data_IF_382580300887
#
_entry.id   IF_382580300887
#
_cell.length_a   1.000
_cell.length_b   1.000
_cell.length_c   1.000
_cell.angle_alpha   90.00
_cell.angle_beta   90.00
_cell.angle_gamma   90.00
#
_symmetry.space_group_name_H-M   'P 1'
#
loop_
_entity.id
_entity.type
_entity.pdbx_description
1 polymer ?
#
# COMPACT_ATOMS: atom_id res chain seq x y z
N UNK A 1 -14.35 -11.31 -19.76
CA UNK A 1 -14.33 -10.43 -20.41
C UNK A 1 -13.74 -9.15 -19.99
N UNK A 2 -13.21 -8.46 -19.81
CA UNK A 2 -13.23 -6.61 -19.87
C UNK A 2 -13.90 -6.00 -20.63
N UNK A 3 -15.26 -5.12 -20.19
CA UNK A 3 -15.77 -4.29 -20.77
C UNK A 3 -15.53 -2.78 -20.62
N UNK A 4 -14.87 -2.19 -19.59
CA UNK A 4 -14.63 -1.32 -19.44
C UNK A 4 -13.11 -1.66 -18.53
N UNK A 5 -11.98 -0.71 -18.81
CA UNK A 5 -11.05 -0.40 -18.06
C UNK A 5 -10.84 0.67 -17.77
N UNK A 6 -10.35 1.14 -16.31
CA UNK A 6 -10.39 2.56 -15.64
C UNK A 6 -8.60 2.75 -16.07
N UNK A 7 -8.43 3.76 -16.15
CA UNK A 7 -6.75 4.49 -16.28
C UNK A 7 -6.25 5.27 -15.62
N UNK A 8 -5.19 5.34 -14.73
CA UNK A 8 -4.97 5.82 -13.84
C UNK A 8 -3.50 6.18 -14.19
N UNK A 9 -2.78 7.60 -14.23
CA UNK A 9 -2.03 7.83 -15.18
C UNK A 9 -0.94 9.55 -14.20
N UNK A 10 0.50 8.81 -13.95
CA UNK A 10 0.80 10.39 -13.51
C UNK A 10 1.03 11.32 -14.15
N UNK A 11 -0.47 12.96 -13.96
CA UNK A 11 0.32 13.45 -15.15
C UNK A 11 1.33 14.44 -15.31
N UNK A 12 2.44 14.22 -13.97
CA UNK A 12 3.93 14.70 -14.01
C UNK A 12 4.20 14.24 -15.11
N UNK A 13 4.35 13.30 -15.45
CA UNK A 13 5.34 12.15 -16.39
C UNK A 13 4.55 12.14 -17.59
N UNK A 14 4.93 12.75 -18.58
CA UNK A 14 4.93 12.89 -20.31
C UNK A 14 4.51 11.90 -21.05
N UNK A 15 5.18 10.29 -20.47
CA UNK A 15 5.72 9.12 -21.27
C UNK A 15 4.52 8.36 -20.13
N UNK A 16 3.94 8.42 -18.83
CA UNK A 16 2.38 8.29 -18.46
C UNK A 16 1.32 8.41 -19.63
N UNK A 17 1.54 9.97 -19.88
CA UNK A 17 0.31 10.81 -20.31
C UNK A 17 0.35 9.78 -21.63
N UNK A 18 1.35 9.48 -22.27
CA UNK A 18 1.67 8.52 -23.61
C UNK A 18 1.46 7.25 -23.76
N UNK A 19 1.50 6.67 -22.99
CA UNK A 19 1.36 5.06 -22.82
C UNK A 19 -0.02 4.83 -22.46
N UNK A 20 -0.87 5.76 -21.24
CA UNK A 20 -2.25 5.57 -21.01
C UNK A 20 -2.71 6.23 -22.44
N UNK A 21 -2.97 6.82 -23.74
CA UNK A 21 -2.98 7.29 -24.37
C UNK A 21 -3.25 6.19 -25.53
N UNK A 22 -1.90 5.59 -25.74
CA UNK A 22 -1.47 4.52 -26.13
C UNK A 22 -2.92 3.18 -25.67
N UNK A 23 -2.84 2.66 -24.66
CA UNK A 23 -3.29 1.72 -23.79
C UNK A 23 -5.47 2.18 -24.43
N UNK A 24 -5.24 3.50 -23.81
CA UNK A 24 -6.64 3.93 -24.28
C UNK A 24 -7.35 3.63 -26.22
N UNK A 25 -6.02 4.01 -26.84
CA UNK A 25 -6.47 3.52 -28.50
C UNK A 25 -6.86 2.37 -28.73
N UNK A 26 -5.75 1.12 -28.13
CA UNK A 26 -5.89 0.19 -28.25
C UNK A 26 -6.93 -0.74 -27.66
N UNK A 27 -7.22 -0.41 -26.61
CA UNK A 27 -8.64 -0.95 -26.06
C UNK A 27 -10.06 -0.58 -26.81
N UNK A 28 -9.69 0.97 -26.89
CA UNK A 28 -10.91 1.43 -27.53
C UNK A 28 -11.09 0.61 -29.05
N UNK A 29 -10.20 0.42 -29.61
CA UNK A 29 -10.34 -0.25 -31.02
C UNK A 29 -10.60 -1.60 -31.34
N UNK A 30 -10.77 -2.17 -29.96
CA UNK A 30 -11.10 -3.83 -29.81
C UNK A 30 -12.37 -3.63 -28.82
N UNK A 31 -13.12 -2.74 -28.62
CA UNK A 31 -14.37 -2.05 -28.39
C UNK A 31 -14.53 -2.45 -27.18
N UNK A 32 -13.79 -2.00 -25.70
CA UNK A 32 -13.75 -2.34 -24.68
C UNK A 32 -13.43 -0.17 -24.65
N UNK A 33 -14.63 0.20 -23.48
CA UNK A 33 -14.69 1.34 -22.94
C UNK A 33 -13.87 1.82 -21.93
N UNK A 34 -13.62 2.78 -22.36
CA UNK A 34 -12.09 3.20 -20.95
C UNK A 34 -13.10 4.78 -20.17
N UNK A 35 -12.33 4.51 -18.79
CA UNK A 35 -12.33 5.61 -17.92
C UNK A 35 -11.50 6.13 -17.76
N UNK A 36 -10.92 7.32 -17.42
CA UNK A 36 -10.04 7.89 -16.77
C UNK A 36 -10.63 8.64 -15.34
N UNK A 37 -9.37 7.93 -14.47
CA UNK A 37 -9.60 7.92 -13.00
C UNK A 37 -8.47 8.70 -12.84
N UNK A 38 -9.10 9.99 -11.96
CA UNK A 38 -8.02 10.82 -11.49
C UNK A 38 -7.44 11.32 -10.15
N UNK A 39 -7.96 10.81 -9.41
CA UNK A 39 -8.05 10.70 -8.02
C UNK A 39 -8.51 9.20 -7.36
N UNK A 40 -7.86 8.95 -5.90
CA UNK A 40 -8.51 8.32 -5.08
C UNK A 40 -9.96 7.76 -4.66
N UNK A 41 -11.16 9.63 -4.93
CA UNK A 41 -12.05 9.43 -4.63
C UNK A 41 -12.84 9.30 -5.75
N UNK A 42 -12.53 9.06 -6.72
CA UNK A 42 -13.22 8.92 -8.08
C UNK A 42 -14.17 7.64 -8.07
N UNK A 43 -15.14 8.17 -8.33
CA UNK A 43 -16.09 6.58 -8.90
C UNK A 43 -15.75 5.70 -9.35
N UNK A 44 -15.27 4.66 -9.63
CA UNK A 44 -14.85 3.48 -11.04
C UNK A 44 -16.29 3.09 -12.03
N UNK A 45 -16.94 3.24 -11.73
CA UNK A 45 -18.58 2.99 -12.28
C UNK A 45 -18.61 1.80 -13.23
N UNK A 46 -18.47 0.63 -12.78
CA UNK A 46 -18.48 -0.25 -13.75
C UNK A 46 -17.55 -1.13 -14.16
N UNK A 47 -16.16 -0.50 -13.79
CA UNK A 47 -15.03 -0.86 -14.25
C UNK A 47 -14.30 -2.08 -14.10
N UNK A 48 -14.23 -3.03 -14.54
CA UNK A 48 -13.44 -4.34 -14.58
C UNK A 48 -12.21 -4.59 -14.07
N UNK A 49 -11.03 -4.04 -14.54
CA UNK A 49 -10.09 -3.65 -14.53
C UNK A 49 -9.52 -2.36 -14.27
N UNK A 50 -8.56 -2.01 -13.62
CA UNK A 50 -7.76 -0.69 -13.18
C UNK A 50 -6.22 -1.13 -13.60
N UNK A 51 -5.58 0.02 -14.40
CA UNK A 51 -4.48 0.28 -15.14
C UNK A 51 -3.96 1.01 -14.95
N UNK A 52 -2.73 1.65 -13.63
CA UNK A 52 -1.97 2.62 -13.56
C UNK A 52 -0.43 2.27 -14.23
N UNK A 53 -0.31 3.76 -14.70
CA UNK A 53 0.90 4.39 -15.31
C UNK A 53 1.86 5.56 -14.49
N UNK A 54 2.75 4.80 -14.05
CA UNK A 54 3.69 5.48 -13.15
C UNK A 54 4.12 4.42 -12.21
N UNK A 55 5.04 5.13 -10.92
CA UNK A 55 5.37 4.19 -10.09
C UNK A 55 4.47 4.19 -9.14
N UNK A 56 5.35 3.37 -7.73
CA UNK A 56 4.62 2.79 -6.61
C UNK A 56 3.25 3.60 -6.34
N UNK A 57 3.56 4.78 -5.87
CA UNK A 57 2.74 6.11 -5.52
C UNK A 57 1.68 6.35 -6.36
N UNK A 58 1.43 5.88 -7.98
CA UNK A 58 0.72 6.18 -8.75
C UNK A 58 -0.03 4.72 -8.46
N UNK A 59 0.67 3.52 -8.36
CA UNK A 59 -0.38 2.41 -8.30
C UNK A 59 -0.84 2.42 -6.81
N UNK A 60 -0.47 3.30 -5.79
CA UNK A 60 -1.42 3.06 -4.81
C UNK A 60 -2.67 4.04 -4.64
N UNK A 61 -2.95 4.78 -5.58
CA UNK A 61 -4.19 5.37 -5.89
C UNK A 61 -5.01 4.69 -6.89
N UNK A 62 -4.48 3.62 -7.58
CA UNK A 62 -5.11 2.81 -7.90
C UNK A 62 -5.81 1.84 -6.99
N UNK A 63 -4.85 1.60 -6.62
CA UNK A 63 -4.76 -0.40 -4.88
C UNK A 63 -6.02 0.50 -4.34
N UNK A 64 -6.11 1.94 -4.08
CA UNK A 64 -7.02 2.45 -2.79
C UNK A 64 -8.68 1.53 -3.47
N UNK A 65 -8.97 2.52 -5.14
CA UNK A 65 -10.28 2.18 -5.85
C UNK A 65 -10.41 0.78 -5.86
N UNK A 66 -9.57 0.07 -6.22
CA UNK A 66 -9.31 -1.46 -6.44
C UNK A 66 -9.76 -2.11 -4.90
N UNK A 67 -9.11 -1.91 -3.53
CA UNK A 67 -9.89 -2.36 -2.68
C UNK A 67 -10.80 -2.05 -2.17
N UNK A 68 -11.63 -0.93 -2.38
CA UNK A 68 -12.81 0.02 -1.95
C UNK A 68 -13.78 -1.19 -2.98
N UNK A 69 -13.74 -1.45 -4.34
CA UNK A 69 -14.67 -1.80 -5.46
C UNK A 69 -14.61 -3.21 -6.21
N UNK A 70 -13.76 -3.59 -5.01
CA UNK A 70 -13.08 -5.13 -5.44
C UNK A 70 -12.67 -5.52 -7.08
N UNK A 71 -12.48 -4.71 -7.46
CA UNK A 71 -11.63 -4.59 -8.59
C UNK A 71 -10.15 -4.91 -9.34
N UNK A 72 -9.75 -5.55 -9.78
CA UNK A 72 -8.23 -5.98 -10.07
C UNK A 72 -7.62 -4.44 -10.79
N UNK A 73 -6.30 -5.24 -10.29
CA UNK A 73 -5.21 -4.07 -10.52
C UNK A 73 -3.81 -4.21 -11.13
N UNK A 74 -3.86 -3.86 -12.27
CA UNK A 74 -2.49 -3.88 -12.66
C UNK A 74 -1.28 -2.40 -12.99
N UNK A 75 -0.18 -2.38 -12.92
CA UNK A 75 0.50 -1.19 -12.44
C UNK A 75 1.96 -1.51 -13.60
N UNK A 76 1.77 -0.46 -15.00
CA UNK A 76 2.75 -0.39 -15.35
C UNK A 76 3.71 0.71 -15.00
N UNK A 77 4.92 0.38 -14.94
CA UNK A 77 6.08 1.25 -14.20
C UNK A 77 6.88 2.03 -15.36
N UNK A 78 7.01 3.15 -14.15
CA UNK A 78 7.75 4.84 -15.44
C UNK A 78 8.66 5.02 -14.41
N UNK A 79 9.88 4.56 -14.73
CA UNK A 79 11.08 4.93 -13.96
C UNK A 79 11.82 3.61 -13.19
N UNK A 80 11.85 4.53 -12.07
CA UNK A 80 13.08 2.54 -11.49
C UNK A 80 11.70 1.91 -10.79
N UNK A 81 12.20 0.46 -11.00
CA UNK A 81 11.01 -0.19 -10.82
C UNK A 81 11.16 -0.61 -9.34
N UNK A 82 9.56 -0.45 -9.29
CA UNK A 82 9.08 -0.67 -7.95
C UNK A 82 8.86 -1.62 -7.15
N UNK A 83 8.16 -2.13 -6.16
CA UNK A 83 7.88 -3.57 -5.35
C UNK A 83 6.60 -4.16 -5.68
N UNK A 84 5.49 -2.81 -6.30
CA UNK A 84 4.05 -3.07 -6.85
C UNK A 84 4.03 -2.94 -8.04
N UNK A 85 4.37 -2.03 -9.01
CA UNK A 85 4.71 -2.09 -10.67
C UNK A 85 6.18 -3.06 -11.03
N UNK A 86 5.33 -4.16 -11.62
CA UNK A 86 6.47 -4.72 -12.40
C UNK A 86 7.03 -4.48 -13.65
N UNK A 87 5.71 -4.32 -14.80
CA UNK A 87 5.73 -3.84 -16.33
C UNK A 87 6.18 -3.26 -16.43
N UNK A 88 7.69 -3.49 -17.74
CA UNK A 88 8.40 -1.98 -17.91
C UNK A 88 7.76 -1.62 -19.44
N UNK A 89 7.86 -0.43 -20.04
CA UNK A 89 6.69 0.46 -20.70
C UNK A 89 7.15 -0.46 -21.84
N UNK A 90 8.27 -0.71 -22.18
CA UNK A 90 9.10 -1.89 -23.50
C UNK A 90 7.74 -3.07 -23.86
N UNK A 91 7.24 -3.56 -22.58
CA UNK A 91 6.58 -4.59 -22.86
C UNK A 91 4.78 -3.97 -22.87
N UNK A 92 4.63 -2.73 -23.26
CA UNK A 92 3.42 -2.66 -22.81
C UNK A 92 2.62 -3.43 -23.91
N UNK A 93 2.67 -3.24 -25.03
CA UNK A 93 1.45 -4.04 -26.29
C UNK A 93 1.54 -5.57 -25.80
N UNK A 94 2.58 -6.03 -25.18
CA UNK A 94 2.23 -7.52 -25.09
C UNK A 94 1.65 -7.48 -23.93
N UNK A 95 1.17 -6.83 -22.93
CA UNK A 95 0.62 -6.91 -22.05
C UNK A 95 -1.15 -6.52 -22.03
N UNK A 96 -1.09 -5.56 -23.02
CA UNK A 96 -2.25 -4.96 -23.38
C UNK A 96 -3.16 -6.45 -24.47
N UNK A 97 -1.91 -7.23 -25.32
CA UNK A 97 -2.12 -8.40 -26.03
C UNK A 97 -2.82 -9.10 -25.00
N UNK A 98 -2.02 -9.28 -23.74
CA UNK A 98 -2.43 -10.66 -23.24
C UNK A 98 -3.44 -10.67 -22.26
N UNK A 99 -4.12 -9.33 -21.97
CA UNK A 99 -5.07 -8.82 -21.32
C UNK A 99 -6.53 -9.33 -22.40
N UNK A 100 -6.42 -8.59 -23.42
CA UNK A 100 -7.29 -9.17 -24.14
C UNK A 100 -7.92 -11.03 -24.47
N UNK A 101 -6.61 -11.41 -24.60
CA UNK A 101 -6.31 -12.84 -24.56
C UNK A 101 -6.87 -13.51 -23.43
N UNK A 102 -6.88 -12.82 -22.79
CA UNK A 102 -7.27 -13.50 -20.99
C UNK A 102 -5.47 -14.40 -20.75
N UNK A 103 -4.68 -14.03 -21.37
CA UNK A 103 -3.11 -14.48 -20.42
C UNK A 103 -2.76 -13.94 -19.57
N UNK A 104 -3.17 -14.24 -18.47
CA UNK A 104 -2.95 -13.32 -16.85
C UNK A 104 -3.34 -14.68 -16.07
N UNK A 105 -2.72 -13.83 -14.85
CA UNK A 105 -2.52 -14.74 -13.19
C UNK A 105 -3.42 -13.88 -12.75
N UNK A 106 -4.17 -13.64 -11.46
CA UNK A 106 -4.07 -12.66 -10.71
C UNK A 106 -3.75 -13.29 -9.17
N UNK A 107 -3.24 -12.43 -8.88
CA UNK A 107 -2.51 -12.15 -7.82
C UNK A 107 -2.82 -11.50 -6.10
N UNK A 108 -3.17 -12.61 -5.29
CA UNK A 108 -3.74 -11.84 -4.05
C UNK A 108 -3.14 -11.52 -3.30
N UNK A 109 -2.97 -10.16 -2.63
CA UNK A 109 -2.18 -9.67 -1.69
C UNK A 109 -2.87 -9.40 -0.28
N UNK A 110 -2.55 -9.92 0.68
CA UNK A 110 -3.10 -9.50 2.12
C UNK A 110 -3.53 -8.12 2.32
N UNK A 111 -4.62 -7.46 2.95
CA UNK A 111 -4.86 -6.01 3.47
C UNK A 111 -4.73 -6.44 4.80
N UNK A 112 -4.58 -4.90 5.38
CA UNK A 112 -4.99 -4.46 6.76
C UNK A 112 -6.86 -4.22 6.65
N UNK A 113 -6.89 -4.49 7.95
CA UNK A 113 -8.51 -3.45 8.00
C UNK A 113 -8.21 -2.30 9.11
N UNK A 114 -8.52 -1.22 9.20
CA UNK A 114 -7.80 -0.10 10.29
C UNK A 114 -9.23 0.70 10.22
N UNK A 115 -9.84 0.12 12.27
CA UNK A 115 -11.01 0.80 12.26
C UNK A 115 -10.49 2.07 13.72
N UNK A 116 -10.95 3.16 13.48
CA UNK A 116 -10.89 4.40 14.29
C UNK A 116 -12.50 4.64 15.16
N UNK A 117 -12.52 3.92 16.50
CA UNK A 117 -13.38 3.54 17.97
C UNK A 117 -14.16 4.84 17.62
N UNK A 118 -13.63 5.81 17.87
CA UNK A 118 -14.08 7.19 18.38
C UNK A 118 -14.85 8.03 16.94
N UNK A 119 -14.44 7.72 15.59
CA UNK A 119 -15.19 8.39 14.48
C UNK A 119 -15.67 7.72 14.01
N UNK A 120 -16.13 5.99 14.12
CA UNK A 120 -16.22 5.15 13.35
C UNK A 120 -15.82 4.69 12.06
N UNK A 121 -15.03 5.49 11.31
CA UNK A 121 -13.97 5.01 10.28
C UNK A 121 -13.46 3.74 9.86
N UNK A 122 -13.73 3.63 9.19
CA UNK A 122 -12.42 2.38 8.36
C UNK A 122 -11.94 2.44 6.97
N UNK A 123 -10.68 1.52 7.30
CA UNK A 123 -9.60 2.46 6.10
C UNK A 123 -9.08 1.16 5.69
N UNK A 124 -8.71 0.46 4.46
CA UNK A 124 -8.04 -0.31 4.31
C UNK A 124 -6.58 0.00 3.95
N UNK A 125 -5.72 -0.89 4.19
CA UNK A 125 -4.08 -0.64 3.73
C UNK A 125 -3.25 -1.65 3.16
N UNK A 126 -2.90 -1.44 1.97
CA UNK A 126 -2.07 -2.31 1.31
C UNK A 126 -0.46 -2.46 1.91
N UNK A 127 -0.21 -1.49 2.03
CA UNK A 127 1.48 -1.31 2.62
C UNK A 127 1.36 -0.99 4.13
N UNK A 128 0.81 -0.23 5.13
CA UNK A 128 1.22 0.18 6.63
C UNK A 128 -0.30 0.78 6.66
N UNK A 129 -0.14 0.88 7.95
CA UNK A 129 -0.76 1.93 8.92
C UNK A 129 -0.08 2.29 9.88
N UNK A 130 0.60 3.55 9.94
CA UNK A 130 0.67 4.52 10.89
C UNK A 130 0.45 5.75 11.79
N UNK A 131 0.66 5.31 12.88
CA UNK A 131 0.83 6.93 13.70
C UNK A 131 2.27 7.67 14.03
N UNK A 132 2.10 8.79 13.50
CA UNK A 132 2.88 9.69 13.83
C UNK A 132 2.80 10.55 14.57
N UNK A 133 3.94 11.53 15.20
CA UNK A 133 3.79 12.58 15.73
C UNK A 133 3.65 13.96 14.85
N UNK A 134 3.38 13.55 13.52
CA UNK A 134 3.12 14.54 12.23
C UNK A 134 4.30 15.60 12.33
N UNK A 135 4.18 17.10 12.27
CA UNK A 135 4.92 17.95 12.45
C UNK A 135 5.56 18.53 13.95
N UNK A 136 5.17 17.93 14.62
CA UNK A 136 5.48 18.29 16.30
C UNK A 136 6.67 18.06 16.49
N UNK A 137 7.38 19.23 17.28
CA UNK A 137 8.56 18.27 17.85
C UNK A 137 8.83 17.57 18.50
N UNK A 138 7.87 17.02 19.65
CA UNK A 138 7.70 16.13 20.27
C UNK A 138 7.35 14.61 20.05
N UNK A 139 7.83 13.64 21.08
CA UNK A 139 7.61 12.41 20.59
C UNK A 139 6.08 11.86 21.42
N UNK A 140 5.48 10.92 20.41
CA UNK A 140 4.16 10.50 21.07
C UNK A 140 4.51 9.26 21.70
N UNK A 141 3.75 9.13 22.51
CA UNK A 141 3.41 7.61 23.46
C UNK A 141 2.56 6.90 22.82
N UNK A 142 2.71 5.65 22.56
CA UNK A 142 1.52 4.80 21.93
C UNK A 142 1.76 3.74 22.89
N UNK A 143 0.91 2.89 23.64
CA UNK A 143 0.94 1.77 23.87
C UNK A 143 0.00 0.98 22.85
N UNK A 144 0.99 -0.46 22.44
CA UNK A 144 0.62 -0.93 21.98
C UNK A 144 0.17 -2.35 22.65
N UNK A 145 -0.92 -2.96 22.04
CA UNK A 145 -1.72 -4.40 22.41
C UNK A 145 -1.79 -5.53 21.47
N UNK A 146 -1.51 -6.63 21.50
CA UNK A 146 -1.90 -7.59 20.62
C UNK A 146 -2.69 -8.47 21.18
N UNK A 147 -3.90 -8.72 20.41
CA UNK A 147 -4.74 -9.86 21.27
C UNK A 147 -5.38 -9.45 22.59
N UNK A 148 -4.90 -8.68 23.07
CA UNK A 148 -5.38 -8.04 24.35
C UNK A 148 -4.19 -8.11 25.18
N UNK A 149 -3.70 -8.50 24.86
CA UNK A 149 -1.90 -8.77 25.33
C UNK A 149 -0.77 -7.46 25.72
N UNK A 150 -0.58 -6.98 26.28
CA UNK A 150 0.61 -5.50 26.15
C UNK A 150 2.07 -5.83 25.67
N UNK A 151 2.13 -5.82 24.65
CA UNK A 151 2.88 -5.35 23.92
C UNK A 151 4.32 -4.20 24.49
N UNK A 152 3.65 -3.27 24.46
CA UNK A 152 4.88 -2.02 25.26
C UNK A 152 4.04 -0.76 24.98
N UNK A 153 4.73 0.07 25.99
CA UNK A 153 4.69 1.44 25.45
C UNK A 153 5.57 2.07 24.79
N UNK A 154 5.66 2.96 23.85
CA UNK A 154 6.43 3.47 23.18
C UNK A 154 6.85 4.97 22.72
N UNK A 155 8.01 5.57 23.31
CA UNK A 155 7.90 7.16 23.38
C UNK A 155 8.59 6.43 21.99
N UNK A 156 8.25 7.69 20.98
CA UNK A 156 8.93 7.39 19.24
C UNK A 156 8.58 8.52 18.56
N UNK A 157 9.28 8.76 17.48
CA UNK A 157 8.45 9.48 16.03
C UNK A 157 6.98 9.08 16.06
N UNK A 158 6.68 7.35 15.79
CA UNK A 158 5.81 6.74 15.46
C UNK A 158 5.68 5.76 15.77
N UNK A 159 4.55 5.02 15.34
CA UNK A 159 4.24 2.95 14.98
C UNK A 159 3.48 2.95 13.84
N UNK A 160 4.31 1.89 12.92
CA UNK A 160 3.62 1.29 11.85
C UNK A 160 3.05 -0.49 12.44
N UNK A 161 2.09 -0.36 11.61
CA UNK A 161 1.94 -1.76 11.53
C UNK A 161 2.04 -2.00 9.67
N UNK A 162 2.37 -3.06 9.30
CA UNK A 162 2.55 -2.78 8.01
C UNK A 162 2.07 -4.72 7.69
N UNK A 163 1.88 -4.65 6.53
CA UNK A 163 1.17 -6.11 5.70
C UNK A 163 3.15 -6.68 5.11
N UNK A 164 3.22 -7.60 5.07
CA UNK A 164 4.27 -8.33 3.91
C UNK A 164 4.51 -7.33 2.86
N UNK A 165 3.32 -7.06 1.92
CA UNK A 165 3.92 -5.74 0.71
C UNK A 165 4.48 -4.57 1.48
N UNK A 166 3.70 -4.02 2.34
CA UNK A 166 4.52 -3.06 3.23
C UNK A 166 5.80 -3.03 3.91
N UNK A 167 6.01 -4.24 3.81
CA UNK A 167 7.61 -4.55 4.89
C UNK A 167 8.44 -3.94 3.84
N UNK A 168 8.77 -4.17 2.89
CA UNK A 168 9.84 -3.44 2.28
C UNK A 168 9.52 -1.69 2.18
N UNK A 169 7.81 -0.79 2.20
CA UNK A 169 8.19 0.46 2.20
C UNK A 169 8.48 1.27 3.73
N UNK A 170 7.63 2.13 3.95
CA UNK A 170 8.24 2.61 5.42
C UNK A 170 8.57 1.71 6.29
N UNK A 171 8.28 0.62 7.14
CA UNK A 171 8.51 -0.17 8.20
C UNK A 171 10.16 -0.67 7.58
N UNK A 172 10.28 -0.85 6.35
CA UNK A 172 11.94 -1.35 6.05
C UNK A 172 12.75 0.09 6.68
N UNK A 173 12.27 1.24 6.07
CA UNK A 173 13.62 2.33 6.56
C UNK A 173 13.27 2.56 8.38
N UNK A 174 12.32 1.92 8.47
CA UNK A 174 12.39 2.36 10.61
C UNK A 174 13.09 0.94 10.83
N UNK A 175 13.70 0.14 10.23
CA UNK A 175 14.45 -1.24 10.36
C UNK A 175 13.51 -2.52 10.83
N UNK A 176 12.19 -2.60 10.22
CA UNK A 176 11.34 -3.57 10.10
C UNK A 176 11.99 -4.56 9.21
N UNK A 177 11.41 -5.63 9.31
CA UNK A 177 12.35 -7.17 8.25
C UNK A 177 11.49 -7.18 7.00
N UNK A 178 12.20 -7.98 6.64
CA UNK A 178 11.50 -7.74 5.14
C UNK A 178 11.10 -8.39 4.81
N UNK A 179 9.77 -9.35 4.53
CA UNK A 179 8.55 -10.38 4.63
C UNK A 179 7.97 -10.48 2.93
N UNK A 180 8.57 -11.98 2.77
CA UNK A 180 7.90 -12.22 1.31
C UNK A 180 6.74 -12.22 1.38
N UNK A 181 5.59 -11.56 0.23
CA UNK A 181 4.31 -10.82 0.25
C UNK A 181 2.89 -11.62 -0.24
N UNK A 182 3.33 -12.97 -0.11
CA UNK A 182 2.55 -14.61 0.04
C UNK A 182 2.20 -14.71 1.56
N UNK A 183 2.72 -13.97 2.61
CA UNK A 183 2.55 -14.64 3.79
C UNK A 183 2.00 -13.82 4.52
N UNK A 184 1.14 -14.50 5.31
CA UNK A 184 -0.14 -13.62 6.11
C UNK A 184 0.36 -13.40 7.93
N UNK A 185 0.94 -12.55 7.77
CA UNK A 185 1.25 -11.50 9.21
C UNK A 185 1.27 -10.07 8.79
N UNK A 186 1.14 -9.55 10.39
CA UNK A 186 2.18 -8.20 10.22
C UNK A 186 2.89 -7.81 11.14
N UNK A 187 3.35 -6.97 10.29
CA UNK A 187 5.22 -6.03 10.51
C UNK A 187 4.83 -5.04 11.41
N UNK A 188 5.04 -5.13 12.80
CA UNK A 188 5.13 -4.06 13.89
C UNK A 188 6.61 -3.12 14.12
N UNK A 189 6.65 -2.29 13.60
CA UNK A 189 8.02 -1.12 13.33
C UNK A 189 7.44 0.30 14.20
N UNK A 190 8.14 0.25 15.64
CA UNK A 190 8.48 1.48 16.60
C UNK A 190 9.41 2.16 15.05
N UNK A 191 8.78 3.74 14.97
CA UNK A 191 9.73 4.63 14.38
C UNK A 191 10.65 5.94 15.38
N UNK A 192 12.29 5.47 15.24
CA UNK A 192 12.92 6.49 16.05
C UNK A 192 12.46 6.15 18.20
N UNK A 193 12.19 4.58 17.97
CA UNK A 193 12.46 5.09 19.61
C UNK A 193 12.89 5.18 20.47
N UNK A 194 12.61 5.53 21.25
CA UNK A 194 13.64 6.01 22.70
C UNK A 194 14.37 5.44 23.50
N UNK A 195 13.92 3.67 23.68
CA UNK A 195 13.68 3.03 24.11
C UNK A 195 15.32 2.02 23.62
N UNK A 196 16.54 1.13 23.92
CA UNK A 196 17.01 0.49 23.63
C UNK A 196 16.78 -0.85 23.20
N UNK A 197 15.41 -1.44 24.21
CA UNK A 197 14.48 -2.75 23.76
C UNK A 197 13.66 -2.88 23.09
N UNK A 198 13.56 -1.39 21.76
CA UNK A 198 12.28 -1.76 20.97
C UNK A 198 12.98 -2.50 19.82
N UNK A 199 12.04 -3.88 19.20
CA UNK A 199 12.66 -4.43 18.37
C UNK A 199 11.25 -4.49 17.40
N UNK A 200 11.31 -4.52 16.28
CA UNK A 200 10.46 -4.54 15.47
C UNK A 200 9.91 -6.49 15.41
N UNK A 201 8.36 -6.48 15.67
CA UNK A 201 8.11 -8.14 15.38
C UNK A 201 6.91 -7.99 14.62
N UNK A 202 7.07 -9.80 13.88
CA UNK A 202 6.03 -10.25 13.22
C UNK A 202 5.11 -10.60 14.23
N UNK A 203 3.60 -10.47 14.17
CA UNK A 203 2.31 -11.18 14.39
C UNK A 203 1.39 -11.95 13.42
N UNK A 204 0.53 -12.87 13.77
CA UNK A 204 0.00 -13.31 12.77
C UNK A 204 -0.84 -12.14 12.16
N UNK A 205 -1.45 -12.46 10.89
CA UNK A 205 -2.32 -11.90 9.86
C UNK A 205 -3.78 -12.23 10.90
N UNK A 206 -3.68 -12.89 11.37
CA UNK A 206 -5.00 -13.36 12.31
C UNK A 206 -5.38 -12.49 14.09
N UNK A 207 -4.06 -11.93 13.96
CA UNK A 207 -4.31 -10.86 15.74
C UNK A 207 -4.59 -9.10 14.97
N UNK A 208 -5.10 -8.86 16.23
CA UNK A 208 -5.78 -8.01 16.76
C UNK A 208 -4.64 -7.01 17.11
N UNK A 209 -4.60 -5.84 16.66
CA UNK A 209 -3.54 -4.91 17.50
C UNK A 209 -4.15 -3.42 17.35
N UNK A 210 -4.17 -2.68 18.57
CA UNK A 210 -4.28 -1.78 18.94
C UNK A 210 -3.25 -0.69 19.51
N UNK A 211 -2.96 0.10 18.75
CA UNK A 211 -2.49 1.45 19.30
C UNK A 211 -3.19 2.31 19.62
N UNK A 212 -2.77 2.81 21.05
CA UNK A 212 -3.61 3.83 21.60
C UNK A 212 -2.44 4.94 22.15
N UNK A 213 -2.82 6.34 21.71
CA UNK A 213 -2.15 7.42 22.07
C UNK A 213 -2.75 7.88 23.48
N UNK A 214 -1.44 7.74 24.38
CA UNK A 214 -1.05 8.26 25.69
C UNK A 214 -1.77 9.52 25.79
N UNK A 215 -2.37 9.90 27.08
CA UNK A 215 -2.57 11.32 27.06
C UNK A 215 -1.52 11.89 27.58
N UNK A 216 0.01 11.81 27.97
CA UNK A 216 0.66 11.99 28.38
C UNK A 216 1.61 13.25 27.72
N UNK A 217 2.54 13.50 27.21
CA UNK A 217 3.36 14.70 27.24
C UNK A 217 3.03 15.14 25.94
N UNK A 218 2.81 15.03 24.92
CA UNK A 218 1.77 15.09 23.55
C UNK A 218 0.19 14.39 23.00
N UNK A 219 -0.69 15.07 23.42
CA UNK A 219 -1.92 14.40 23.15
C UNK A 219 -2.23 14.60 21.62
N UNK A 220 -1.71 14.77 20.83
CA UNK A 220 -2.07 14.49 19.30
C UNK A 220 -0.71 13.80 18.44
N UNK A 221 -1.70 13.35 17.80
CA UNK A 221 -1.01 12.62 16.46
C UNK A 221 -1.61 12.35 15.47
N UNK A 222 -1.12 12.05 14.60
CA UNK A 222 -1.39 11.67 13.10
C UNK A 222 -1.55 10.34 12.56
N UNK A 223 -2.86 10.16 11.85
CA UNK A 223 -2.92 8.54 11.41
C UNK A 223 -2.94 8.81 9.85
N UNK A 224 -1.93 7.65 9.32
CA UNK A 224 -1.23 8.04 7.72
C UNK A 224 -1.80 6.46 7.42
N UNK A 225 -2.31 6.03 6.17
CA UNK A 225 -2.80 4.49 5.50
C UNK A 225 -2.31 4.43 4.38
N UNK A 226 -1.26 4.03 3.87
CA UNK A 226 -0.55 3.78 2.68
C UNK A 226 0.54 5.15 2.57
N UNK A 227 0.71 5.70 3.62
CA UNK A 227 1.20 7.52 3.28
C UNK A 227 0.35 8.36 3.05
N UNK A 228 -1.22 8.09 2.98
CA UNK A 228 -1.84 9.19 3.07
C UNK A 228 -2.46 9.85 4.56
N UNK A 229 -2.73 10.76 4.99
CA UNK A 229 -3.01 11.57 5.81
C UNK A 229 -4.08 11.24 6.09
N UNK A 230 -4.81 10.73 7.15
CA UNK A 230 -6.02 10.81 7.83
C UNK A 230 -6.93 11.39 8.92
N UNK A 231 -6.37 12.01 9.53
CA UNK A 231 -6.46 12.88 10.21
C UNK A 231 -5.91 12.48 11.60
N UNK A 232 -6.35 13.44 12.52
CA UNK A 232 -5.52 13.55 13.74
C UNK A 232 -6.37 12.50 15.01
N UNK A 233 -5.84 12.31 15.83
CA UNK A 233 -6.00 11.35 16.81
C UNK A 233 -5.56 11.92 17.97
N UNK A 234 -6.42 12.66 18.99
CA UNK A 234 -6.65 12.87 20.31
C UNK A 234 -5.81 12.30 21.39
N UNK A 235 -5.91 12.23 22.23
CA UNK A 235 -5.57 11.80 23.63
C UNK A 235 -6.15 10.86 24.29
N UNK A 236 -6.07 9.78 24.44
CA UNK A 236 -6.95 8.21 24.25
C UNK A 236 -7.55 7.49 23.44
N UNK A 237 -7.58 8.23 21.85
CA UNK A 237 -7.67 7.72 21.00
C UNK A 237 -7.03 6.54 20.61
N UNK A 238 -8.18 5.31 20.18
CA UNK A 238 -7.56 3.69 19.97
C UNK A 238 -7.48 3.77 17.81
N UNK A 239 -6.61 3.32 17.46
CA UNK A 239 -6.40 2.67 16.14
C UNK A 239 -6.40 0.86 16.26
N UNK A 240 -7.51 0.44 15.74
CA UNK A 240 -7.68 -1.13 15.67
C UNK A 240 -7.07 -1.92 14.19
N UNK A 241 -5.89 -2.51 14.38
CA UNK A 241 -5.69 -3.11 13.20
C UNK A 241 -5.90 -3.96 13.04
N UNK A 242 -6.16 -5.03 12.32
CA UNK A 242 -6.64 -6.45 11.74
C UNK A 242 -6.61 -6.83 10.63
N UNK A 243 -5.85 -8.22 10.62
CA UNK A 243 -5.93 -8.34 8.60
C UNK A 243 -7.07 -8.16 8.36
N UNK A 244 -7.13 -7.76 7.25
CA UNK A 244 -8.57 -7.82 6.30
C UNK A 244 -9.39 -9.22 6.31
N UNK A 245 -10.71 -9.38 5.78
CA UNK A 245 -11.36 -11.02 5.33
C UNK A 245 -10.89 -10.58 4.09
N UNK A 246 -11.25 -9.20 3.12
CA UNK A 246 -10.64 -8.81 1.77
C UNK A 246 -9.26 -8.74 1.37
N UNK A 247 -9.16 -9.07 0.22
CA UNK A 247 -7.50 -9.02 -0.20
C UNK A 247 -7.65 -8.29 -1.74
N UNK A 248 -6.79 -7.50 -1.92
CA UNK A 248 -6.60 -6.83 -3.70
C UNK A 248 -5.74 -7.76 -4.52
N UNK A 249 -6.05 -7.95 -5.62
CA UNK A 249 -6.58 -8.31 -6.85
C UNK A 249 -4.99 -7.96 -7.94
N UNK A 250 -4.28 -8.43 -7.57
CA UNK A 250 -3.20 -7.96 -8.33
C UNK A 250 -2.99 -8.49 -10.30
N UNK A 251 -3.32 -8.13 -11.22
CA UNK A 251 -3.43 -8.63 -12.07
C UNK A 251 -1.66 -9.07 -13.13
N UNK A 252 -1.09 -9.93 -13.09
CA UNK A 252 0.14 -10.53 -13.69
C UNK A 252 0.46 -11.27 -15.23
N UNK A 253 1.07 -10.49 -15.59
CA UNK A 253 1.47 -11.28 -17.00
C UNK A 253 2.20 -12.31 -17.08
N UNK A 254 3.69 -11.51 -16.07
CA UNK A 254 4.67 -12.40 -15.60
C UNK A 254 4.35 -13.42 -14.52
N UNK A 255 5.11 -13.92 -14.26
CA UNK A 255 5.47 -14.81 -12.87
C UNK A 255 6.21 -13.06 -12.14
N UNK A 256 5.53 -13.29 -11.00
CA UNK A 256 6.75 -12.49 -9.71
C UNK A 256 8.01 -12.98 -8.79
N UNK A 257 8.96 -12.60 -9.39
CA UNK A 257 9.78 -12.73 -8.68
C UNK A 257 10.44 -12.01 -7.93
N UNK A 258 9.95 -12.16 -6.38
CA UNK A 258 10.47 -11.55 -5.03
C UNK A 258 11.61 -10.94 -4.95
N UNK A 259 12.31 -12.35 -4.94
CA UNK A 259 14.01 -12.58 -4.63
C UNK A 259 14.78 -11.80 -5.44
N UNK A 260 14.60 -11.58 -6.77
CA UNK A 260 15.26 -11.11 -7.98
C UNK A 260 14.84 -9.96 -7.92
N UNK A 261 13.87 -9.16 -7.09
CA UNK A 261 13.39 -8.10 -7.25
C UNK A 261 13.99 -7.30 -6.23
N UNK A 262 14.17 -7.74 -5.33
CA UNK A 262 14.67 -7.36 -4.08
C UNK A 262 16.21 -7.49 -4.31
N UNK A 263 16.69 -8.22 -4.51
CA UNK A 263 18.37 -7.96 -4.90
C UNK A 263 19.15 -7.28 -5.75
N UNK A 264 17.91 -6.48 -6.73
CA UNK A 264 18.14 -5.96 -7.76
C UNK A 264 18.07 -4.32 -7.03
N UNK A 265 16.97 -4.43 -6.19
CA UNK A 265 17.14 -3.13 -5.31
C UNK A 265 17.66 -3.47 -3.99
N UNK A 266 18.01 -3.94 -3.46
CA UNK A 266 19.28 -4.10 -3.07
C UNK A 266 20.50 -3.30 -3.13
N UNK A 267 21.07 -3.92 -4.29
CA UNK A 267 22.27 -3.69 -5.12
C UNK A 267 22.28 -2.03 -5.31
N UNK A 268 20.61 -1.38 -6.49
CA UNK A 268 20.62 -0.25 -6.72
C UNK A 268 20.98 0.83 -5.35
N UNK A 269 20.14 0.50 -3.99
CA UNK A 269 20.57 1.41 -2.68
C UNK A 269 22.34 1.68 -1.99
N UNK A 270 22.68 0.14 -2.42
CA UNK A 270 24.04 0.26 -1.91
C UNK A 270 25.11 0.96 -3.08
N UNK A 271 24.79 1.06 -4.14
CA UNK A 271 25.42 2.10 -5.25
C UNK A 271 25.13 3.40 -4.94
N UNK A 272 24.60 3.80 -4.33
CA UNK A 272 23.80 5.46 -4.43
C UNK A 272 24.68 5.83 -3.03
N UNK A 273 24.91 5.12 -2.04
CA UNK A 273 26.23 5.56 -1.15
C UNK A 273 27.32 5.37 -1.05
#
# INVERSE_FOLDING_TARGET
>A
MFRKIGLIMNPDKTEAVQMARAAESFFASNGIMISRLQNADTDPQDTDLILTFGGDGTFLIGARIAMEHDIPLMGINLGTMGFLTEEEPEHLTECLQAILKHEYNIEERFLLEVKIPSTGEKFYALNDAVITRGGFARLIQVECTVNGERYGTFTADGMIAATPTGSTGYSLSAGGPIVQPDMNCIVLTPVCAHSLQTCPCIVSGQSEIRFRLDPGRNPTAELQIDGMDRGKLEAGDEVIITGSSRTIRLLRIHPFHFFILLRSKLIEWGSKY
#
